data_IF_187793348674
#
_entry.id   IF_187793348674
#
_cell.length_a   1.000
_cell.length_b   1.000
_cell.length_c   1.000
_cell.angle_alpha   90.00
_cell.angle_beta   90.00
_cell.angle_gamma   90.00
#
_symmetry.space_group_name_H-M   'P 1'
#
loop_
_entity.id
_entity.type
_entity.pdbx_description
1 polymer ?
#
# COMPACT_ATOMS: atom_id res chain seq x y z
N UNK A 1 -12.09 -24.42 -11.17
CA UNK A 1 -11.36 -23.78 -10.08
C UNK A 1 -11.09 -22.65 -10.28
N UNK A 2 -10.77 -21.25 -9.76
CA UNK A 2 -9.82 -20.61 -10.00
C UNK A 2 -8.68 -20.97 -9.16
N UNK A 3 -7.36 -20.65 -9.50
CA UNK A 3 -5.94 -21.13 -8.67
C UNK A 3 -6.00 -19.42 -7.56
N UNK A 4 -6.57 -19.37 -6.68
CA UNK A 4 -6.24 -18.56 -5.79
C UNK A 4 -4.46 -18.12 -5.64
N UNK A 5 -4.22 -16.62 -6.67
CA UNK A 5 -2.57 -16.19 -6.20
C UNK A 5 -2.22 -16.33 -4.78
N UNK A 6 -0.82 -16.95 -4.38
CA UNK A 6 -0.89 -17.38 -3.10
C UNK A 6 -0.06 -15.98 -2.56
N UNK A 7 -0.68 -14.67 -3.35
CA UNK A 7 0.36 -13.54 -2.68
C UNK A 7 -0.71 -12.35 -2.54
N UNK A 8 -1.95 -12.95 -2.23
CA UNK A 8 -3.09 -12.02 -1.87
C UNK A 8 -2.99 -11.96 -0.31
N UNK A 9 -2.26 -10.74 0.18
CA UNK A 9 -1.82 -10.72 1.78
C UNK A 9 -3.35 -10.11 2.18
N UNK A 10 -3.60 -11.36 3.61
CA UNK A 10 -4.65 -10.97 4.18
C UNK A 10 -4.87 -9.18 4.70
N UNK A 11 -5.15 -8.36 3.87
CA UNK A 11 -5.07 -6.99 4.07
C UNK A 11 -6.74 -6.50 3.97
N UNK A 12 -7.37 -7.28 4.66
CA UNK A 12 -9.09 -7.44 5.58
C UNK A 12 -9.43 -5.76 5.53
N UNK A 13 -8.73 -5.01 5.92
CA UNK A 13 -9.16 -3.39 6.32
C UNK A 13 -8.89 -2.77 5.23
N UNK A 14 -7.57 -3.22 4.02
CA UNK A 14 -7.40 -2.28 2.73
C UNK A 14 -8.40 -2.72 1.96
N UNK A 15 -8.90 -4.13 1.76
CA UNK A 15 -9.71 -4.97 0.71
C UNK A 15 -11.56 -4.50 1.00
N UNK A 16 -11.88 -3.85 2.54
CA UNK A 16 -13.22 -3.40 2.37
C UNK A 16 -12.88 -1.89 2.11
N UNK A 17 -12.07 -1.05 2.08
CA UNK A 17 -12.09 0.37 1.60
C UNK A 17 -12.03 0.46 -0.22
N UNK A 18 -11.28 -0.74 -0.94
CA UNK A 18 -11.35 -1.21 -2.02
C UNK A 18 -12.29 -1.40 -2.69
N UNK A 19 -13.45 -2.29 -1.88
CA UNK A 19 -14.86 -2.39 -2.53
C UNK A 19 -15.64 -1.23 -2.59
N UNK A 20 -16.36 -0.80 -3.63
CA UNK A 20 -17.39 0.19 -3.75
C UNK A 20 -18.68 -0.03 -2.52
N UNK A 21 -19.46 0.55 -1.96
CA UNK A 21 -20.32 1.01 -1.24
C UNK A 21 -21.37 2.02 -1.26
N UNK A 22 -22.54 1.63 -1.33
CA UNK A 22 -23.83 2.42 -1.00
C UNK A 22 -23.73 3.26 -2.85
N UNK A 23 -23.71 2.46 -3.92
CA UNK A 23 -23.48 3.50 -5.03
C UNK A 23 -22.09 4.36 -5.39
N UNK A 24 -21.27 4.64 -4.33
CA UNK A 24 -20.09 4.88 -4.56
C UNK A 24 -18.82 4.28 -5.25
N UNK A 25 -18.00 5.07 -5.97
CA UNK A 25 -16.82 4.29 -5.90
C UNK A 25 -16.12 3.60 -4.86
N UNK A 26 -15.27 2.80 -5.52
CA UNK A 26 -14.50 2.48 -4.45
C UNK A 26 -13.55 3.54 -3.41
N UNK A 27 -13.31 3.58 -2.18
CA UNK A 27 -12.54 4.33 -1.68
C UNK A 27 -11.02 4.50 -2.30
N UNK A 28 -10.18 3.17 -2.15
CA UNK A 28 -9.23 3.47 -2.68
C UNK A 28 -9.27 2.43 -4.38
N UNK A 29 -8.90 3.56 -4.78
CA UNK A 29 -8.26 2.68 -6.14
C UNK A 29 -6.84 1.74 -6.65
N UNK A 30 -7.23 1.43 -7.68
CA UNK A 30 -5.53 0.10 -8.10
C UNK A 30 -4.73 0.36 -7.93
N UNK A 31 -4.04 1.67 -8.02
CA UNK A 31 -2.99 1.83 -7.67
C UNK A 31 -2.64 2.49 -6.31
N UNK A 32 -3.49 2.18 -5.10
CA UNK A 32 -3.01 2.50 -4.08
C UNK A 32 -2.77 1.01 -3.21
N UNK A 33 -3.52 0.16 -4.02
CA UNK A 33 -3.37 -1.60 -3.78
C UNK A 33 -2.27 -2.27 -4.02
N UNK A 34 -1.80 -1.78 -5.10
CA UNK A 34 -0.21 -1.40 -5.67
C UNK A 34 0.52 -0.71 -4.60
N UNK A 35 0.19 -0.08 -4.38
CA UNK A 35 1.73 0.75 -2.98
C UNK A 35 1.20 -0.25 -1.99
N UNK A 36 0.18 -0.91 -1.44
CA UNK A 36 0.29 -1.26 0.04
C UNK A 36 0.94 -2.45 -0.13
N UNK A 37 0.83 -3.34 -1.41
CA UNK A 37 1.41 -4.31 -1.75
C UNK A 37 3.10 -4.16 -2.13
N UNK A 38 3.27 -3.18 -2.35
CA UNK A 38 4.73 -2.62 -2.74
C UNK A 38 5.50 -2.46 -0.66
N UNK A 39 4.87 -1.85 -0.18
CA UNK A 39 4.79 -1.10 1.28
C UNK A 39 4.96 -2.48 2.10
N UNK A 40 3.74 -3.49 1.85
CA UNK A 40 3.80 -4.82 2.95
C UNK A 40 5.06 -5.43 2.30
N UNK A 41 5.59 -5.78 1.26
CA UNK A 41 6.73 -6.82 0.30
C UNK A 41 8.11 -5.49 1.22
N UNK A 42 8.23 -4.65 1.47
CA UNK A 42 9.49 -4.20 1.23
C UNK A 42 9.31 -4.25 3.70
N UNK A 43 8.35 -4.16 4.16
CA UNK A 43 8.10 -4.30 5.56
C UNK A 43 8.26 -5.57 5.82
N UNK A 44 8.20 -6.81 5.46
CA UNK A 44 8.21 -7.96 5.65
C UNK A 44 9.52 -8.69 5.68
N UNK A 45 10.50 -8.10 4.55
CA UNK A 45 11.57 -8.07 3.78
C UNK A 45 12.07 -7.24 4.88
N UNK A 46 12.42 -6.39 5.07
CA UNK A 46 13.24 -5.15 6.21
C UNK A 46 13.03 -6.14 7.54
N UNK A 47 11.87 -6.83 8.12
CA UNK A 47 11.71 -7.24 9.18
C UNK A 47 12.26 -8.92 9.37
N UNK A 48 12.67 -9.50 8.51
CA UNK A 48 12.91 -10.95 7.80
C UNK A 48 14.52 -11.40 8.64
N UNK A 49 15.12 -10.28 9.31
CA UNK A 49 16.41 -10.26 10.42
C UNK A 49 16.25 -10.63 11.68
N UNK A 50 14.54 -10.75 12.14
CA UNK A 50 14.21 -10.82 13.21
C UNK A 50 14.30 -11.87 13.77
N UNK A 51 13.88 -12.89 12.52
CA UNK A 51 13.53 -14.70 12.56
C UNK A 51 13.94 -15.65 11.92
N UNK A 52 15.60 -14.84 11.82
CA UNK A 52 16.31 -15.61 11.25
C UNK A 52 17.07 -16.77 12.64
N UNK A 53 16.29 -17.64 13.15
CA UNK A 53 17.36 -18.46 14.38
C UNK A 53 17.56 -19.56 13.28
N UNK A 54 19.21 -19.20 13.23
CA UNK A 54 20.08 -20.15 12.59
C UNK A 54 19.99 -21.41 13.33
N UNK A 55 19.27 -22.51 12.41
CA UNK A 55 19.36 -24.10 12.70
C UNK A 55 20.77 -24.38 11.77
N UNK A 56 21.76 -24.24 12.82
CA UNK A 56 23.33 -24.70 12.68
C UNK A 56 23.03 -26.04 13.05
N UNK A 57 22.92 -26.86 11.32
CA UNK A 57 23.42 -28.61 11.01
C UNK A 57 24.62 -28.17 10.21
N UNK A 58 25.36 -29.09 10.57
CA UNK A 58 26.41 -28.99 9.66
C UNK A 58 26.06 -29.89 8.29
N UNK A 59 26.39 -28.76 7.04
CA UNK A 59 26.05 -29.65 5.92
C UNK A 59 27.30 -28.91 4.81
N UNK A 60 28.03 -30.25 4.77
CA UNK A 60 29.30 -30.58 3.99
C UNK A 60 28.52 -30.51 2.54
N UNK A 61 29.19 -30.03 1.51
CA UNK A 61 28.93 -30.32 0.23
C UNK A 61 28.43 -28.54 -0.43
N UNK A 62 29.36 -28.33 -0.96
CA UNK A 62 29.46 -26.70 -2.16
C UNK A 62 28.70 -27.25 -2.96
N UNK A 63 27.53 -25.75 -3.17
CA UNK A 63 27.17 -25.11 -4.27
C UNK A 63 26.28 -24.03 -4.14
N UNK A 64 26.71 -22.67 -4.53
CA UNK A 64 26.41 -21.19 -4.57
C UNK A 64 25.06 -21.27 -4.03
N UNK A 65 24.42 -21.27 -2.95
CA UNK A 65 23.39 -21.50 -2.27
C UNK A 65 22.80 -20.29 -2.90
N UNK A 66 21.43 -20.32 -3.42
CA UNK A 66 20.79 -19.25 -3.39
C UNK A 66 20.04 -19.05 -2.38
N UNK A 67 20.22 -17.72 -1.80
CA UNK A 67 19.72 -17.16 -0.20
C UNK A 67 20.74 -17.50 1.23
N UNK A 68 21.67 -17.08 1.06
CA UNK A 68 23.11 -17.47 1.94
C UNK A 68 22.15 -16.49 3.33
N UNK A 69 23.16 -16.89 4.42
CA UNK A 69 22.56 -15.57 5.29
C UNK A 69 22.94 -14.23 5.02
N UNK A 70 24.32 -14.36 4.45
CA UNK A 70 24.46 -12.83 3.84
C UNK A 70 23.75 -12.24 3.16
N UNK A 71 23.30 -12.89 2.43
CA UNK A 71 22.15 -12.26 1.24
C UNK A 71 20.89 -12.08 1.71
N UNK A 72 20.31 -12.85 2.55
CA UNK A 72 18.88 -12.35 2.82
C UNK A 72 19.49 -10.90 4.82
N UNK A 73 20.38 -11.15 4.83
CA UNK A 73 21.13 -10.16 5.53
C UNK A 73 21.11 -9.19 4.63
N UNK A 74 21.46 -8.56 3.66
CA UNK A 74 21.88 -7.58 2.93
C UNK A 74 20.67 -7.45 2.23
N UNK A 75 19.53 -8.16 1.35
CA UNK A 75 18.25 -8.19 1.19
C UNK A 75 17.46 -7.33 2.02
N UNK A 76 17.64 -7.47 3.47
CA UNK A 76 16.79 -7.38 4.69
C UNK A 76 17.35 -5.63 4.70
N UNK A 77 18.69 -5.39 4.43
CA UNK A 77 19.29 -3.85 4.34
C UNK A 77 18.54 -3.00 3.98
N UNK A 78 18.47 -3.78 2.77
CA UNK A 78 17.83 -3.16 1.26
C UNK A 78 16.66 -2.60 1.29
N UNK A 79 15.61 -3.47 1.57
CA UNK A 79 14.50 -3.37 1.72
C UNK A 79 14.05 -2.06 3.07
N UNK A 80 14.90 -1.90 4.22
CA UNK A 80 14.12 -1.22 5.46
C UNK A 80 15.29 0.25 4.67
N UNK A 81 16.25 0.21 3.85
CA UNK A 81 16.85 1.77 3.49
C UNK A 81 15.41 2.28 2.28
N UNK A 82 14.98 1.47 1.64
CA UNK A 82 14.03 1.27 0.64
C UNK A 82 12.87 2.15 1.48
N UNK A 83 12.07 1.23 2.44
CA UNK A 83 11.20 1.60 2.90
C UNK A 83 11.54 2.95 4.18
N UNK A 84 12.05 3.14 4.79
CA UNK A 84 12.12 4.09 5.35
C UNK A 84 12.60 5.74 4.33
N UNK A 85 12.88 5.39 3.04
CA UNK A 85 13.13 6.83 1.79
C UNK A 85 11.68 6.90 1.81
N UNK A 86 11.17 6.08 1.60
CA UNK A 86 9.74 6.27 0.86
C UNK A 86 9.00 7.06 2.37
N UNK A 87 8.82 6.47 3.39
CA UNK A 87 8.12 7.19 4.65
C UNK A 87 9.29 8.60 5.13
N UNK A 88 10.15 8.91 4.84
CA UNK A 88 10.67 9.99 5.02
C UNK A 88 10.01 11.03 4.34
N UNK A 89 9.47 10.78 3.01
CA UNK A 89 8.89 11.84 2.16
C UNK A 89 7.22 12.14 2.93
N UNK A 90 6.90 11.43 3.54
CA UNK A 90 5.14 11.70 4.14
C UNK A 90 5.30 12.65 5.75
N UNK A 91 4.24 13.23 5.69
CA UNK A 91 3.95 13.78 7.10
C UNK A 91 3.93 12.28 8.37
N UNK A 92 4.40 12.64 9.52
CA UNK A 92 4.78 11.88 10.77
C UNK A 92 3.52 10.82 10.53
N UNK A 93 1.75 11.79 10.85
CA UNK A 93 1.07 10.56 11.07
C UNK A 93 0.62 9.79 9.75
N UNK A 94 1.08 10.26 8.97
CA UNK A 94 0.26 9.54 7.50
C UNK A 94 1.22 8.59 7.83
N UNK A 95 2.76 8.37 7.51
CA UNK A 95 3.86 7.32 7.52
C UNK A 95 3.17 6.48 8.92
N UNK A 96 2.99 7.17 9.91
CA UNK A 96 2.36 5.88 11.27
C UNK A 96 1.13 4.86 10.31
N UNK A 97 0.21 6.10 9.81
CA UNK A 97 -0.83 5.09 9.48
C UNK A 97 -0.61 3.95 8.54
N UNK A 98 0.32 4.36 7.53
CA UNK A 98 0.63 3.52 6.62
C UNK A 98 1.03 2.22 6.83
N UNK A 99 2.08 2.13 7.92
CA UNK A 99 3.08 1.23 8.78
C UNK A 99 1.87 0.19 9.22
N UNK A 100 0.63 0.78 9.99
CA UNK A 100 -0.30 0.21 10.82
C UNK A 100 -0.67 -0.37 10.36
N UNK A 101 -1.35 -0.05 9.13
CA UNK A 101 -2.31 -0.88 8.45
C UNK A 101 -1.41 -1.43 7.68
N UNK A 102 -0.35 -1.22 6.49
CA UNK A 102 0.17 -2.13 5.91
C UNK A 102 1.37 -2.88 6.30
N UNK A 103 1.73 -2.89 7.39
CA UNK A 103 2.96 -3.40 8.04
C UNK A 103 2.29 -4.36 9.17
N UNK A 104 1.69 -4.07 10.10
CA UNK A 104 1.04 -4.59 11.34
C UNK A 104 -0.29 -4.85 11.27
N UNK A 105 -0.98 -4.79 10.10
CA UNK A 105 -2.31 -5.11 9.74
C UNK A 105 -3.14 -4.81 10.78
N UNK A 106 -3.47 -3.62 11.31
CA UNK A 106 -3.78 -3.02 12.29
C UNK A 106 -5.84 -2.00 11.82
N UNK A 107 -6.08 -2.78 12.35
CA UNK A 107 -7.44 -2.37 12.47
C UNK A 107 -7.37 -0.47 12.35
N UNK A 108 -8.36 0.53 11.36
CA UNK A 108 -8.70 1.50 11.29
C UNK A 108 -9.03 2.18 12.91
N UNK A 109 -9.75 1.34 13.10
CA UNK A 109 -10.77 1.88 14.68
C UNK A 109 -9.79 2.23 15.53
N UNK A 110 -8.54 0.76 15.56
CA UNK A 110 -7.71 0.48 16.69
C UNK A 110 -6.84 1.31 16.21
N UNK A 111 -6.18 2.49 15.42
CA UNK A 111 -5.54 3.36 14.79
C UNK A 111 -5.73 4.72 15.83
N UNK A 112 -7.53 4.99 15.45
CA UNK A 112 -8.04 6.17 15.81
C UNK A 112 -7.70 6.08 17.55
N UNK A 113 -8.32 4.82 18.03
CA UNK A 113 -8.14 4.90 19.87
C UNK A 113 -6.67 5.08 19.71
N UNK A 114 -5.77 4.27 19.41
CA UNK A 114 -4.36 4.56 19.92
C UNK A 114 -3.53 6.00 19.80
N UNK A 115 -4.67 6.21 19.21
CA UNK A 115 -3.92 7.61 18.68
C UNK A 115 -5.08 9.39 19.37
N UNK A 116 -6.17 8.44 19.94
CA UNK A 116 -6.83 9.60 20.46
C UNK A 116 -8.00 10.68 19.14
N UNK A 117 -7.68 10.03 18.26
CA UNK A 117 -8.35 10.38 16.85
C UNK A 117 -10.07 10.61 16.59
N UNK A 118 -10.97 11.36 15.85
CA UNK A 118 -12.24 11.11 16.14
C UNK A 118 -12.33 9.83 14.67
N UNK A 119 -13.32 9.56 14.68
CA UNK A 119 -13.55 8.32 14.17
C UNK A 119 -13.68 8.69 12.74
N UNK A 120 -13.14 7.54 11.80
CA UNK A 120 -13.30 7.48 10.20
C UNK A 120 -11.92 8.84 10.12
N UNK A 121 -10.94 9.12 10.78
CA UNK A 121 -10.08 10.31 10.82
C UNK A 121 -9.02 9.08 10.15
N UNK A 122 -8.71 8.00 10.56
CA UNK A 122 -7.55 7.04 10.06
C UNK A 122 -7.53 6.51 8.62
N UNK A 123 -8.92 6.52 8.42
CA UNK A 123 -9.24 6.44 6.90
C UNK A 123 -8.59 7.36 6.03
N UNK A 124 -8.90 8.40 6.00
CA UNK A 124 -8.69 9.87 5.21
C UNK A 124 -7.08 10.00 5.07
N UNK A 125 -6.24 10.05 6.73
CA UNK A 125 -5.30 10.16 6.95
C UNK A 125 -4.05 8.61 5.76
N UNK A 126 -4.64 7.62 5.79
CA UNK A 126 -4.11 6.27 5.34
C UNK A 126 -4.07 6.47 3.47
N UNK A 127 -5.31 7.14 3.12
CA UNK A 127 -5.74 7.52 1.71
C UNK A 127 -4.39 8.45 1.45
N UNK A 128 -4.54 9.61 1.99
CA UNK A 128 -3.03 10.61 1.84
C UNK A 128 -2.12 10.04 1.67
N UNK A 129 -1.53 9.51 2.52
CA UNK A 129 -0.27 8.54 2.59
C UNK A 129 0.03 7.57 1.38
N UNK A 130 -0.99 7.36 1.07
CA UNK A 130 -1.11 6.06 -0.45
C UNK A 130 -1.27 6.94 -1.94
N UNK A 131 -1.92 8.18 -1.71
CA UNK A 131 -1.84 8.89 -2.62
C UNK A 131 -0.16 9.56 -2.63
N UNK A 132 0.28 9.74 -1.61
CA UNK A 132 1.79 10.16 -1.51
C UNK A 132 2.54 9.42 -1.88
N UNK A 133 2.53 8.25 -1.56
CA UNK A 133 3.56 7.01 -1.99
C UNK A 133 3.38 6.45 -3.26
N UNK A 134 1.97 6.68 -3.64
CA UNK A 134 1.71 6.03 -5.30
C UNK A 134 2.46 7.11 -6.21
N UNK A 135 2.34 8.53 -5.80
CA UNK A 135 3.24 9.46 -6.60
C UNK A 135 4.73 9.26 -6.55
N UNK A 136 5.30 9.07 -5.72
CA UNK A 136 6.57 8.70 -5.81
C UNK A 136 7.30 7.43 -5.86
N UNK A 137 6.34 6.49 -6.64
CA UNK A 137 6.25 5.34 -6.86
C UNK A 137 6.21 5.05 -8.47
N UNK A 138 5.34 6.35 -8.95
CA UNK A 138 5.00 6.17 -10.33
C UNK A 138 4.00 5.35 -10.74
N UNK A 139 2.97 4.77 -9.39
CA UNK A 139 1.69 4.54 -9.85
C UNK A 139 0.63 5.30 -10.24
N UNK A 140 -0.12 5.38 -11.12
CA UNK A 140 -1.27 6.14 -12.05
C UNK A 140 -2.22 4.95 -11.86
N UNK A 141 -3.89 5.96 -11.04
CA UNK A 141 -5.14 4.79 -11.24
C UNK A 141 -5.61 4.75 -12.93
N UNK A 142 -4.71 5.16 -13.69
CA UNK A 142 -4.98 5.06 -15.09
C UNK A 142 -4.20 3.78 -15.88
N UNK A 143 -4.55 2.88 -15.75
CA UNK A 143 -3.63 1.58 -16.53
C UNK A 143 -3.69 1.98 -18.27
N UNK A 144 -2.07 2.79 -18.50
CA UNK A 144 -2.00 2.85 -19.91
C UNK A 144 -1.25 1.73 -20.40
N UNK A 145 -3.09 1.14 -21.30
CA UNK A 145 -3.09 0.90 -22.48
C UNK A 145 -2.93 2.00 -23.65
N UNK A 146 -2.36 1.58 -24.58
CA UNK A 146 -2.26 2.64 -25.43
C UNK A 146 -3.21 3.19 -25.56
N UNK A 147 -2.45 3.96 -26.32
CA UNK A 147 -3.66 5.61 -26.34
C UNK A 147 -5.58 4.59 -27.18
N UNK A 148 -6.64 5.13 -26.69
CA UNK A 148 -7.31 5.25 -27.47
C UNK A 148 -8.55 4.67 -26.61
N UNK A 149 -9.15 5.71 -25.87
CA UNK A 149 -10.91 5.42 -25.89
C UNK A 149 -11.36 6.87 -24.31
N UNK A 150 -11.31 7.91 -25.04
CA UNK A 150 -12.43 8.54 -24.54
C UNK A 150 -13.15 8.21 -23.33
N UNK A 151 -12.38 9.69 -22.60
CA UNK A 151 -13.70 10.38 -21.58
C UNK A 151 -14.45 10.73 -22.22
N UNK A 152 -15.77 10.69 -22.25
CA UNK A 152 -16.78 11.29 -22.59
C UNK A 152 -17.18 11.92 -21.29
N UNK A 153 -17.40 13.54 -21.35
CA UNK A 153 -18.12 14.32 -20.49
C UNK A 153 -19.11 13.67 -19.19
N UNK A 154 -18.38 14.50 -18.27
CA UNK A 154 -19.28 15.32 -17.37
C UNK A 154 -19.50 16.67 -17.47
N UNK A 155 -20.23 17.07 -18.48
CA UNK A 155 -20.32 19.03 -18.20
C UNK A 155 -22.19 18.59 -18.68
N UNK A 156 -23.10 18.59 -17.49
CA UNK A 156 -24.43 18.77 -17.50
C UNK A 156 -24.61 20.12 -18.60
N UNK A 157 -25.63 19.58 -19.32
CA UNK A 157 -26.24 20.81 -20.10
C UNK A 157 -26.80 21.70 -19.53
N UNK A 158 -26.86 23.05 -19.79
CA UNK A 158 -27.63 23.99 -20.00
C UNK A 158 -28.05 25.00 -18.79
N UNK A 159 -27.33 25.56 -18.00
CA UNK A 159 -27.38 27.09 -17.13
C UNK A 159 -27.30 27.91 -18.02
N UNK A 160 -28.36 28.57 -18.63
CA UNK A 160 -28.20 29.93 -18.90
C UNK A 160 -30.09 30.53 -18.64
N UNK A 161 -30.52 31.05 -17.50
CA UNK A 161 -30.60 32.72 -18.22
C UNK A 161 -30.48 33.31 -17.49
N UNK A 162 -29.94 34.48 -18.41
CA UNK A 162 -29.96 36.38 -18.03
C UNK A 162 -30.98 36.91 -17.43
N UNK A 163 -30.15 37.92 -16.96
CA UNK A 163 -30.60 39.33 -17.01
C UNK A 163 -31.75 39.51 -15.12
N UNK A 164 -30.88 40.07 -14.17
CA UNK A 164 -32.09 40.90 -13.79
C UNK A 164 -31.24 42.51 -13.68
N UNK A 165 -32.64 43.69 -13.95
CA UNK A 165 -32.15 44.85 -13.90
C UNK A 165 -30.97 45.71 -13.39
#
# INVERSE_FOLDING_TARGET
MGNADPAAPDLAPVMALARPQGGQPAFLAPHHLETVRIVKRLFERSHLRRHVTMHYGPRVGGTRRIGSAADIADSAAEARTRLNRLLAGLPGDCAGVVIDVCGFEKGLQEIERDRGWPRRSAKLVLRIGLDALATRLGLSPVAAGPEGGRQRGWHGAGAVPREFS
#
